data_IF_100998890609
#
_entry.id   IF_100998890609
#
_cell.length_a   1.000
_cell.length_b   1.000
_cell.length_c   1.000
_cell.angle_alpha   90.00
_cell.angle_beta   90.00
_cell.angle_gamma   90.00
#
_symmetry.space_group_name_H-M   'P 1'
#
loop_
_entity.id
_entity.type
_entity.pdbx_description
1 polymer ?
#
# COMPACT_ATOMS: atom_id res chain seq x y z
N UNK A 1 12.02 -5.77 17.44
CA UNK A 1 11.57 -4.40 17.31
C UNK A 1 10.52 -4.42 17.40
N UNK A 2 9.44 -3.35 18.00
CA UNK A 2 7.78 -3.66 18.48
C UNK A 2 7.05 -2.98 17.17
N UNK A 3 6.05 -4.14 16.87
CA UNK A 3 5.48 -3.75 15.40
C UNK A 3 3.89 -2.92 16.02
N UNK A 4 3.43 -1.78 15.56
CA UNK A 4 2.34 -1.02 15.48
C UNK A 4 1.59 -0.97 14.18
N UNK A 5 0.22 -1.30 14.03
CA UNK A 5 -0.50 -1.28 12.98
C UNK A 5 -2.14 -1.27 13.49
N UNK A 6 -2.98 -1.43 12.30
CA UNK A 6 -4.63 -1.29 12.59
C UNK A 6 -4.92 -3.43 11.69
N UNK A 7 -6.54 -3.37 11.59
CA UNK A 7 -6.63 -5.25 10.77
C UNK A 7 -7.91 -4.59 9.34
N UNK A 8 -7.63 -5.59 8.85
CA UNK A 8 -8.41 -6.16 8.12
C UNK A 8 -9.45 -7.23 8.22
N UNK A 9 -11.23 -7.25 7.81
CA UNK A 9 -11.68 -8.33 8.53
C UNK A 9 -12.65 -8.62 7.10
N UNK A 10 -12.78 -9.47 6.63
CA UNK A 10 -14.02 -9.85 5.94
C UNK A 10 -15.05 -10.34 6.97
N UNK A 11 -16.49 -9.19 6.35
CA UNK A 11 -17.65 -10.02 7.11
C UNK A 11 -17.93 -11.11 7.10
N UNK A 12 -18.64 -11.83 7.78
CA UNK A 12 -18.97 -13.07 7.78
C UNK A 12 -19.66 -13.19 6.70
N UNK A 13 -20.65 -12.81 6.19
CA UNK A 13 -21.65 -12.68 4.80
C UNK A 13 -21.20 -11.80 4.16
N UNK A 14 -19.90 -11.72 3.56
CA UNK A 14 -19.08 -11.03 3.02
C UNK A 14 -19.34 -11.86 1.27
N UNK A 15 -19.87 -12.40 1.35
CA UNK A 15 -20.12 -13.49 -0.20
C UNK A 15 -18.81 -13.48 -0.84
N UNK A 16 -17.81 -13.47 -0.48
CA UNK A 16 -15.94 -12.96 -1.42
C UNK A 16 -15.82 -14.39 -1.32
N UNK A 17 -15.60 -14.73 -2.38
CA UNK A 17 -14.74 -16.50 -2.85
C UNK A 17 -13.55 -16.64 -2.36
N UNK A 18 -12.80 -17.70 -2.31
CA UNK A 18 -11.43 -17.66 -1.68
C UNK A 18 -10.61 -16.78 -2.64
N UNK A 19 -10.72 -16.69 -3.92
CA UNK A 19 -10.37 -16.31 -4.90
C UNK A 19 -10.55 -14.02 -5.07
N UNK A 20 -11.97 -13.86 -4.58
CA UNK A 20 -11.83 -12.73 -4.35
C UNK A 20 -11.48 -11.77 -3.14
N UNK A 21 -10.93 -12.91 -2.19
CA UNK A 21 -10.37 -12.71 -0.85
C UNK A 21 -8.72 -12.50 -1.06
N UNK A 22 -7.84 -13.24 -2.05
CA UNK A 22 -6.97 -12.80 -2.69
C UNK A 22 -6.64 -12.07 -3.19
N UNK A 23 -7.21 -11.58 -4.52
CA UNK A 23 -7.46 -10.28 -5.08
C UNK A 23 -7.83 -8.86 -4.31
N UNK A 24 -8.23 -9.08 -3.31
CA UNK A 24 -8.42 -8.06 -2.09
C UNK A 24 -7.29 -7.98 -1.20
N UNK A 25 -6.51 -9.05 -0.90
CA UNK A 25 -5.16 -9.00 -0.24
C UNK A 25 -4.44 -8.41 -0.95
N UNK A 26 -4.07 -9.01 -2.41
CA UNK A 26 -3.22 -8.15 -3.07
C UNK A 26 -3.35 -6.84 -3.32
N UNK A 27 -4.37 -5.97 -3.57
CA UNK A 27 -5.17 -4.87 -3.77
C UNK A 27 -4.91 -4.13 -2.44
N UNK A 28 -4.27 -4.67 -1.39
CA UNK A 28 -4.32 -4.13 -0.22
C UNK A 28 -2.85 -3.72 0.53
N UNK A 29 -2.19 -4.52 -0.54
CA UNK A 29 -0.65 -4.71 -0.50
C UNK A 29 -0.70 -3.29 -1.35
N UNK A 30 -1.16 -3.47 -2.76
CA UNK A 30 -1.06 -2.30 -3.71
C UNK A 30 -1.08 -1.00 -3.20
N UNK A 31 -2.20 -0.90 -2.80
CA UNK A 31 -2.90 0.43 -2.17
C UNK A 31 -1.60 0.92 -1.02
N UNK A 32 -1.62 -0.12 0.17
CA UNK A 32 -0.46 0.19 0.91
C UNK A 32 1.09 0.69 0.88
N UNK A 33 1.31 0.07 -0.43
CA UNK A 33 2.44 0.55 -0.63
C UNK A 33 2.57 1.88 -1.87
N UNK A 34 1.26 2.20 -2.12
CA UNK A 34 0.84 3.89 -3.28
C UNK A 34 0.80 4.78 -1.82
N UNK A 35 0.46 4.01 -0.76
CA UNK A 35 0.38 5.04 0.19
C UNK A 35 1.46 5.35 0.85
N UNK A 36 2.47 4.48 1.12
CA UNK A 36 3.89 4.50 2.07
C UNK A 36 4.50 5.61 0.60
N UNK A 37 4.82 5.29 -0.42
CA UNK A 37 5.30 6.00 -1.40
C UNK A 37 5.24 7.83 -1.23
N UNK A 38 3.92 7.78 -0.95
CA UNK A 38 2.86 9.15 -0.56
C UNK A 38 3.19 9.82 0.59
N UNK A 39 3.38 8.70 1.65
CA UNK A 39 3.28 9.51 2.96
C UNK A 39 4.24 10.53 3.66
N UNK A 40 5.65 9.99 2.73
CA UNK A 40 6.54 11.20 3.05
C UNK A 40 6.53 12.42 2.17
N UNK A 41 5.51 12.50 1.30
CA UNK A 41 4.94 13.72 0.77
C UNK A 41 5.22 15.24 1.62
N UNK A 42 5.44 16.05 0.88
CA UNK A 42 6.52 16.09 -0.20
C UNK A 42 8.06 16.16 -0.22
N UNK A 43 8.17 15.48 0.76
CA UNK A 43 9.70 15.42 1.21
C UNK A 43 10.41 13.96 0.76
N UNK A 44 9.88 13.77 -0.50
CA UNK A 44 10.34 12.38 -0.93
C UNK A 44 11.33 12.64 -1.30
N UNK A 45 12.58 10.69 -1.26
CA UNK A 45 14.29 11.10 -1.58
C UNK A 45 14.04 11.94 -2.89
N UNK A 46 13.54 12.42 -3.30
CA UNK A 46 13.59 12.95 -4.68
C UNK A 46 12.75 13.98 -4.70
N UNK A 47 12.80 15.22 -3.53
CA UNK A 47 11.94 16.34 -3.20
C UNK A 47 11.14 17.19 -4.27
N UNK A 48 12.25 17.38 -5.40
CA UNK A 48 11.70 18.36 -6.53
C UNK A 48 10.41 17.15 -7.42
N UNK A 49 10.34 16.32 -7.72
CA UNK A 49 9.55 15.22 -7.92
C UNK A 49 8.21 15.33 -7.00
N UNK A 50 7.80 14.99 -5.88
CA UNK A 50 7.51 15.24 -4.63
C UNK A 50 5.85 16.49 -5.16
N UNK A 51 7.00 18.00 -5.39
CA UNK A 51 6.47 19.08 -5.60
C UNK A 51 5.73 19.04 -7.03
N UNK A 52 6.56 18.51 -7.59
CA UNK A 52 5.87 18.50 -9.18
C UNK A 52 4.76 17.68 -9.79
N UNK A 53 4.77 16.94 -8.59
CA UNK A 53 3.44 15.50 -8.70
C UNK A 53 2.43 16.18 -7.97
N UNK A 54 2.45 17.20 -7.11
CA UNK A 54 1.79 17.86 -5.76
C UNK A 54 0.67 19.01 -6.57
N UNK A 55 1.62 19.91 -7.26
CA UNK A 55 1.01 20.67 -7.85
C UNK A 55 0.29 20.23 -9.17
N UNK A 56 0.50 19.11 -10.09
CA UNK A 56 -0.56 18.43 -10.58
C UNK A 56 -1.65 17.68 -10.04
N UNK A 57 -1.56 17.43 -9.07
CA UNK A 57 -2.60 16.56 -8.52
C UNK A 57 -3.94 16.90 -7.63
N UNK A 58 -3.11 17.81 -6.77
CA UNK A 58 -3.58 18.29 -5.72
C UNK A 58 -3.55 20.34 -6.07
N UNK A 59 -3.01 20.76 -6.43
CA UNK A 59 -3.25 21.96 -7.07
C UNK A 59 -1.72 23.08 -6.96
N UNK A 60 -2.01 24.21 -7.15
CA UNK A 60 -0.96 25.05 -7.52
C UNK A 60 -0.65 25.81 -5.77
N UNK A 61 -1.55 25.93 -5.12
CA UNK A 61 -1.46 26.10 -3.78
C UNK A 61 -1.54 24.84 -2.55
N UNK A 62 -1.08 23.80 -3.30
CA UNK A 62 -1.11 22.51 -2.58
C UNK A 62 0.01 22.42 -0.91
N UNK A 63 0.90 23.51 -1.19
CA UNK A 63 1.63 23.67 0.13
C UNK A 63 1.19 23.93 1.60
N UNK A 64 0.16 24.42 1.19
CA UNK A 64 -0.95 25.38 2.47
C UNK A 64 -1.61 24.44 3.21
N UNK A 65 -1.68 22.99 2.52
CA UNK A 65 -2.36 21.45 3.08
C UNK A 65 -1.75 20.55 2.93
N UNK A 66 -0.42 20.97 2.71
CA UNK A 66 0.92 19.71 2.72
C UNK A 66 0.67 18.43 4.23
N UNK A 67 0.48 19.42 5.13
CA UNK A 67 0.90 18.26 6.89
C UNK A 67 -0.54 17.70 6.82
N UNK A 68 -1.78 18.35 6.14
CA UNK A 68 -3.00 17.19 6.13
C UNK A 68 -2.69 15.73 5.17
N UNK A 69 -2.48 16.84 3.65
CA UNK A 69 -2.04 15.65 2.74
C UNK A 69 -1.30 14.43 3.13
N UNK A 70 0.07 14.30 3.63
CA UNK A 70 1.00 13.72 4.09
C UNK A 70 0.02 13.05 5.20
N UNK A 71 -0.01 13.61 6.11
CA UNK A 71 -0.90 13.10 7.63
C UNK A 71 -2.03 11.75 7.02
N UNK A 72 -2.75 12.44 6.33
CA UNK A 72 -4.05 11.41 5.50
C UNK A 72 -3.40 10.06 4.60
N UNK A 73 -2.16 10.17 4.09
CA UNK A 73 -2.28 9.47 3.37
C UNK A 73 -1.07 8.17 4.34
N UNK A 74 -0.54 9.24 5.51
CA UNK A 74 0.69 8.55 6.34
C UNK A 74 -0.25 7.66 7.18
N UNK A 75 -1.65 7.83 7.38
CA UNK A 75 -2.44 7.64 8.67
C UNK A 75 -3.02 6.06 7.78
N UNK A 76 -3.12 5.75 6.29
CA UNK A 76 -3.43 4.96 5.57
C UNK A 76 -2.08 3.70 5.66
N UNK A 77 -1.07 4.63 5.26
CA UNK A 77 0.12 3.70 5.15
C UNK A 77 0.37 2.48 6.80
N UNK A 78 0.43 3.65 7.73
CA UNK A 78 0.52 2.96 9.00
C UNK A 78 -0.43 2.04 9.42
N UNK A 79 -2.06 2.07 8.54
CA UNK A 79 -2.93 1.11 8.92
C UNK A 79 -2.57 0.10 8.34
N UNK A 80 -1.70 -0.98 8.97
CA UNK A 80 -1.46 -2.48 9.03
C UNK A 80 -2.64 -3.08 9.44
N UNK A 81 -1.85 -4.45 9.71
CA UNK A 81 -3.08 -5.72 9.68
C UNK A 81 -2.78 -6.66 11.01
N UNK A 82 -2.57 -5.75 11.83
CA UNK A 82 -2.58 -6.67 13.13
C UNK A 82 -3.09 -6.05 14.34
N UNK A 83 -3.52 -6.69 15.38
CA UNK A 83 -3.95 -6.10 16.84
C UNK A 83 -3.45 -5.51 18.25
N UNK A 84 -2.84 -3.96 17.99
CA UNK A 84 -3.07 -3.09 18.98
C UNK A 84 -3.81 -2.25 19.27
N UNK A 85 -4.77 -1.71 18.07
CA UNK A 85 -6.12 -0.79 18.47
C UNK A 85 -7.24 -1.71 18.10
N UNK A 86 -8.01 -2.71 19.28
CA UNK A 86 -9.52 -3.13 18.84
C UNK A 86 -10.82 -2.37 18.18
N UNK A 87 -9.73 -0.71 18.07
CA UNK A 87 -11.15 -0.56 17.58
C UNK A 87 -11.07 0.28 16.37
N UNK A 88 -9.88 -0.10 15.35
CA UNK A 88 -9.64 0.48 13.94
C UNK A 88 -9.29 -0.88 12.84
N UNK A 89 -10.58 -1.02 12.49
CA UNK A 89 -10.40 -1.86 11.65
C UNK A 89 -11.07 -1.35 9.99
N UNK A 90 -10.92 -2.41 8.64
CA UNK A 90 -11.91 -2.49 7.46
C UNK A 90 -12.15 -3.61 7.51
N UNK A 91 -13.53 -3.84 7.25
CA UNK A 91 -14.67 -4.62 6.88
C UNK A 91 -14.36 -4.86 5.54
N UNK A 92 -14.41 -5.96 5.01
CA UNK A 92 -14.11 -6.08 3.64
C UNK A 92 -15.45 -6.97 3.05
N UNK A 93 -16.21 -6.66 2.19
CA UNK A 93 -17.70 -7.19 1.43
C UNK A 93 -17.17 -7.52 0.22
N UNK A 94 -17.27 -8.57 -0.66
CA UNK A 94 -18.02 -8.61 -2.11
C UNK A 94 -19.45 -8.22 -1.87
N UNK A 95 -20.42 -8.77 -1.17
CA UNK A 95 -21.69 -8.32 -1.05
C UNK A 95 -22.07 -7.10 -1.25
N UNK A 96 -23.04 -6.71 -1.82
CA UNK A 96 -23.59 -5.37 -2.11
C UNK A 96 -24.51 -5.21 -0.66
N UNK A 97 -23.91 -4.42 0.22
CA UNK A 97 -24.60 -3.95 1.29
C UNK A 97 -25.40 -2.85 1.44
N UNK A 98 -25.43 -2.14 0.92
CA UNK A 98 -25.93 -0.69 0.09
C UNK A 98 -27.11 -0.69 -0.69
N UNK A 99 -26.65 -1.72 -1.70
CA UNK A 99 -27.11 -2.07 -2.74
C UNK A 99 -26.56 -0.77 -3.67
N UNK A 100 -25.53 0.01 -4.08
CA UNK A 100 -24.63 0.60 -4.72
C UNK A 100 -23.85 0.25 -6.44
N UNK A 101 -23.48 -1.39 -6.42
CA UNK A 101 -22.40 -1.50 -7.26
C UNK A 101 -23.38 -1.56 -8.30
N UNK A 102 -24.89 -1.69 -8.62
CA UNK A 102 -25.95 -1.75 -9.61
C UNK A 102 -25.72 0.14 -10.07
N UNK A 103 -25.30 1.32 -9.97
CA UNK A 103 -25.58 2.04 -9.76
C UNK A 103 -24.45 2.77 -11.00
N UNK A 104 -24.88 3.36 -12.30
CA UNK A 104 -23.77 3.76 -12.93
C UNK A 104 -23.31 5.15 -12.88
N UNK A 105 -22.27 5.74 -12.90
CA UNK A 105 -21.94 7.32 -12.66
C UNK A 105 -21.50 7.84 -13.78
N UNK A 106 -21.68 8.89 -14.63
CA UNK A 106 -21.08 9.13 -16.17
C UNK A 106 -20.84 7.81 -16.99
N UNK A 107 -21.57 7.02 -17.71
CA UNK A 107 -21.52 5.81 -18.16
C UNK A 107 -20.52 4.80 -17.68
N UNK A 108 -19.88 4.66 -16.62
CA UNK A 108 -19.12 3.69 -15.97
C UNK A 108 -19.94 3.30 -14.17
N UNK A 109 -19.11 1.94 -14.67
CA UNK A 109 -19.95 0.65 -12.88
C UNK A 109 -19.01 1.35 -12.12
N UNK A 110 -20.16 1.26 -11.25
CA UNK A 110 -18.89 1.49 -9.45
C UNK A 110 -18.16 0.27 -9.49
N UNK A 111 -16.77 0.27 -9.06
CA UNK A 111 -15.90 -1.06 -8.70
C UNK A 111 -16.25 -0.99 -7.56
N UNK A 112 -16.69 -0.33 -6.39
CA UNK A 112 -16.57 -0.45 -4.70
C UNK A 112 -16.97 0.87 -4.02
N UNK A 113 -17.41 0.92 -3.38
CA UNK A 113 -17.44 2.32 -2.27
C UNK A 113 -17.26 1.86 -0.42
N UNK A 114 -16.87 2.86 0.03
CA UNK A 114 -16.83 2.40 1.65
C UNK A 114 -17.93 3.47 2.10
N UNK A 115 -17.98 2.96 3.53
CA UNK A 115 -18.89 3.48 4.36
C UNK A 115 -19.22 3.01 5.88
N UNK A 116 -19.21 4.03 6.83
CA UNK A 116 -19.10 3.83 7.94
C UNK A 116 -20.30 3.27 8.94
N UNK A 117 -20.42 2.05 9.41
CA UNK A 117 -21.43 1.88 10.07
C UNK A 117 -21.25 2.61 11.48
N UNK A 118 -22.48 3.28 11.84
CA UNK A 118 -22.44 3.54 13.32
C UNK A 118 -23.44 2.66 13.90
N UNK A 119 -22.95 2.49 15.38
CA UNK A 119 -24.15 1.50 16.06
C UNK A 119 -23.75 1.58 17.70
N UNK A 120 -24.08 1.13 18.51
CA UNK A 120 -24.10 1.05 19.96
C UNK A 120 -22.64 0.61 20.38
N UNK A 121 -21.72 -0.25 19.07
CA UNK A 121 -20.83 -0.84 19.56
C UNK A 121 -19.63 -0.01 19.22
N UNK A 122 -19.56 1.08 18.88
CA UNK A 122 -18.93 1.91 17.74
C UNK A 122 -18.95 2.36 16.46
N UNK A 123 -17.93 2.74 15.86
CA UNK A 123 -17.86 2.62 14.34
C UNK A 123 -17.04 1.75 13.73
N UNK A 124 -17.78 1.25 12.81
CA UNK A 124 -17.07 0.17 11.50
C UNK A 124 -16.64 0.73 10.22
N UNK A 125 -15.15 0.90 9.62
CA UNK A 125 -15.58 1.39 8.46
C UNK A 125 -15.68 0.19 7.29
N UNK A 126 -16.33 0.33 6.13
CA UNK A 126 -16.81 -0.87 5.78
C UNK A 126 -16.48 -0.41 4.35
N UNK A 127 -15.57 -1.38 3.18
CA UNK A 127 -15.51 -1.26 1.80
C UNK A 127 -16.08 -2.49 1.47
N UNK A 128 -17.12 -2.01 0.27
CA UNK A 128 -17.98 -3.29 -0.79
C UNK A 128 -17.18 -3.04 -1.95
N UNK A 129 -16.76 -4.07 -2.49
CA UNK A 129 -16.10 -4.01 -3.76
C UNK A 129 -16.93 -4.81 -4.77
N UNK A 130 -17.77 -4.50 -5.77
CA UNK A 130 -18.36 -4.78 -6.52
C UNK A 130 -17.82 -5.13 -8.03
N UNK A 131 -18.38 -6.22 -8.33
CA UNK A 131 -17.89 -7.27 -9.73
C UNK A 131 -16.90 -6.62 -10.46
N UNK A 132 -17.16 -5.11 -10.52
CA UNK A 132 -16.19 -5.08 -12.09
C UNK A 132 -15.18 -4.28 -11.37
N UNK A 133 -14.78 -4.45 -9.94
CA UNK A 133 -13.35 -4.01 -9.29
C UNK A 133 -12.90 -5.40 -9.98
N UNK A 134 -12.91 -6.80 -9.45
CA UNK A 134 -12.26 -8.13 -9.90
C UNK A 134 -12.24 -7.98 -11.59
N UNK A 135 -12.79 -7.12 -12.21
CA UNK A 135 -11.81 -7.22 -13.92
C UNK A 135 -10.62 -6.04 -14.08
N UNK A 136 -10.30 -5.59 -12.74
CA UNK A 136 -9.46 -4.45 -13.19
C UNK A 136 -8.19 -5.37 -12.62
N UNK A 137 -6.92 -4.85 -12.97
CA UNK A 137 -5.21 -5.85 -13.17
C UNK A 137 -4.52 -5.26 -11.86
N UNK A 138 -4.04 -6.11 -11.51
CA UNK A 138 -3.15 -5.72 -10.09
C UNK A 138 -2.12 -4.52 -10.42
N UNK A 139 -1.37 -3.56 -9.80
CA UNK A 139 -0.38 -2.50 -9.87
C UNK A 139 0.96 -3.77 -10.40
N UNK A 140 1.21 -5.06 -9.98
CA UNK A 140 2.39 -5.78 -10.85
C UNK A 140 2.17 -6.23 -12.31
N UNK A 141 1.11 -6.31 -12.82
CA UNK A 141 0.67 -6.74 -13.79
C UNK A 141 0.63 -5.56 -14.85
N UNK A 142 0.30 -4.30 -14.27
CA UNK A 142 0.59 -2.97 -15.08
C UNK A 142 2.20 -2.64 -14.98
N UNK A 143 2.71 -2.87 -13.96
CA UNK A 143 3.63 -2.72 -13.84
C UNK A 143 4.92 -3.49 -15.85
N UNK A 144 4.45 -4.59 -15.19
CA UNK A 144 4.92 -5.97 -16.14
C UNK A 144 5.05 -5.38 -17.46
N UNK A 145 3.38 -4.95 -18.01
CA UNK A 145 3.14 -4.34 -18.97
C UNK A 145 3.88 -2.99 -19.86
N UNK A 146 4.17 -1.72 -18.56
CA UNK A 146 5.15 -0.83 -18.81
C UNK A 146 6.18 -0.97 -19.14
N UNK A 147 6.82 -1.59 -18.19
CA UNK A 147 7.68 -2.04 -18.67
C UNK A 147 8.18 -3.04 -19.67
N UNK A 148 7.51 -3.72 -20.83
CA UNK A 148 7.77 -4.15 -21.99
C UNK A 148 7.64 -3.66 -23.16
N UNK A 149 7.36 -1.99 -22.64
CA UNK A 149 6.33 -1.19 -23.70
C UNK A 149 7.92 -0.35 -23.57
N UNK A 150 8.56 0.10 -22.18
CA UNK A 150 9.46 0.98 -22.05
C UNK A 150 10.72 0.38 -22.65
N UNK A 151 11.13 -1.04 -22.86
CA UNK A 151 11.98 -2.22 -23.26
C UNK A 151 11.90 -1.51 -25.14
N UNK A 152 10.80 -1.30 -25.23
CA UNK A 152 10.49 -1.30 -27.02
C UNK A 152 10.57 0.65 -27.06
N UNK A 153 11.23 1.42 -26.12
CA UNK A 153 11.34 2.74 -26.10
C UNK A 153 9.68 3.69 -26.57
N UNK A 154 8.77 2.85 -25.79
CA UNK A 154 7.86 3.77 -26.07
C UNK A 154 7.30 3.37 -24.51
N UNK A 155 6.71 5.18 -24.06
CA UNK A 155 6.65 5.80 -23.04
C UNK A 155 5.38 6.13 -22.88
N UNK A 156 4.64 6.07 -23.73
CA UNK A 156 2.78 6.03 -23.79
C UNK A 156 2.55 5.26 -22.37
N UNK A 157 2.14 3.92 -22.19
CA UNK A 157 1.48 3.36 -21.10
C UNK A 157 1.96 3.90 -19.89
N UNK A 158 3.68 4.61 -19.01
CA UNK A 158 4.34 5.06 -18.04
C UNK A 158 3.57 6.62 -18.22
N UNK A 159 3.27 7.02 -19.31
CA UNK A 159 3.06 8.27 -19.07
C UNK A 159 1.60 8.87 -19.29
N UNK A 160 0.79 8.28 -19.37
CA UNK A 160 -1.18 8.27 -19.10
C UNK A 160 -1.42 7.51 -18.18
N UNK A 161 -1.58 8.51 -17.15
CA UNK A 161 -2.28 7.91 -16.01
C UNK A 161 -3.75 7.42 -16.30
N UNK A 162 -4.31 6.93 -17.36
CA UNK A 162 -5.64 6.10 -17.61
C UNK A 162 -4.68 4.71 -17.47
N UNK A 163 -4.03 4.82 -18.39
CA UNK A 163 -3.34 3.36 -18.22
C UNK A 163 -3.10 2.53 -17.15
N UNK A 164 -2.72 3.16 -15.71
CA UNK A 164 -1.97 3.13 -14.69
C UNK A 164 -2.89 2.50 -13.63
N UNK A 165 -4.61 2.25 -14.00
CA UNK A 165 -5.22 2.14 -12.94
C UNK A 165 -5.55 0.65 -12.60
N UNK A 166 -5.79 0.67 -11.34
CA UNK A 166 -4.91 -0.77 -10.84
C UNK A 166 -6.03 -1.35 -9.64
N UNK A 167 -6.16 -2.32 -9.31
CA UNK A 167 -7.12 -2.95 -8.39
C UNK A 167 -6.65 -1.68 -6.92
N UNK A 168 -5.18 -1.62 -6.90
CA UNK A 168 -4.45 -1.10 -5.33
C UNK A 168 -5.17 0.28 -5.81
N UNK A 169 -4.64 0.95 -6.35
CA UNK A 169 -5.63 2.29 -6.91
C UNK A 169 -6.73 2.41 -6.25
N UNK A 170 -7.56 1.87 -6.81
CA UNK A 170 -8.81 1.59 -6.43
C UNK A 170 -8.97 1.36 -5.22
N UNK A 171 -8.59 0.74 -4.66
CA UNK A 171 -8.56 0.16 -3.04
C UNK A 171 -8.21 1.35 -2.23
N UNK A 172 -7.38 1.88 -2.74
CA UNK A 172 -6.79 3.10 -1.94
C UNK A 172 -7.70 4.13 -1.87
N UNK A 173 -8.45 4.57 -3.17
CA UNK A 173 -9.03 5.46 -3.36
C UNK A 173 -10.42 5.42 -1.75
N UNK A 174 -10.72 3.92 -2.14
CA UNK A 174 -11.96 3.55 -0.49
C UNK A 174 -11.29 3.95 0.44
N UNK A 175 -10.03 3.51 0.90
CA UNK A 175 -9.53 3.42 2.33
C UNK A 175 -9.52 5.02 2.80
N UNK A 176 -9.24 6.23 1.57
CA UNK A 176 -9.13 7.24 1.85
C UNK A 176 -10.89 8.06 2.44
N UNK A 177 -11.86 7.46 1.81
CA UNK A 177 -12.97 7.60 2.42
C UNK A 177 -13.36 7.03 3.67
N UNK A 178 -12.35 6.51 4.54
CA UNK A 178 -12.58 5.55 5.74
C UNK A 178 -12.29 6.88 6.70
N UNK A 179 -12.81 6.57 7.82
CA UNK A 179 -12.50 7.93 9.21
C UNK A 179 -10.80 7.12 9.58
N UNK A 180 -10.46 6.39 9.07
CA UNK A 180 -8.95 6.08 9.55
C UNK A 180 -8.19 6.83 8.60
N UNK A 181 -8.60 7.68 7.34
CA UNK A 181 -7.65 8.73 6.40
C UNK A 181 -7.29 10.15 7.03
N UNK A 182 -8.49 10.07 7.59
CA UNK A 182 -8.65 11.70 8.20
C UNK A 182 -8.67 11.74 10.31
N UNK A 183 -8.48 10.36 10.55
CA UNK A 183 -8.62 10.40 11.77
C UNK A 183 -9.36 11.18 12.70
N UNK A 184 -10.92 11.22 11.80
CA UNK A 184 -11.72 11.64 12.96
C UNK A 184 -11.47 13.22 13.15
N UNK A 185 -10.43 13.90 12.68
CA UNK A 185 -10.04 15.37 12.97
C UNK A 185 -10.14 16.39 11.72
N UNK A 186 -9.43 15.78 10.43
CA UNK A 186 -9.35 16.24 9.41
C UNK A 186 -10.79 16.33 8.96
N UNK A 187 -10.83 17.21 7.95
CA UNK A 187 -11.93 17.72 7.01
C UNK A 187 -12.43 15.96 6.35
N UNK A 188 -12.96 15.36 6.21
CA UNK A 188 -14.01 14.23 5.95
C UNK A 188 -13.37 13.84 4.39
N UNK A 189 -12.89 13.30 3.66
CA UNK A 189 -12.66 13.26 2.81
C UNK A 189 -13.46 11.94 1.53
N UNK A 190 -14.16 13.05 0.50
CA UNK A 190 -15.43 12.36 -0.24
C UNK A 190 -14.95 12.64 -1.24
N UNK A 191 -16.07 12.17 -2.44
CA UNK A 191 -15.74 12.01 -3.52
C UNK A 191 -16.44 13.54 -4.11
N UNK A 192 -15.30 14.73 -4.58
CA UNK A 192 -15.67 16.11 -5.12
C UNK A 192 -15.97 16.32 -6.42
N UNK A 193 -17.21 16.82 -6.76
CA UNK A 193 -17.51 17.68 -7.72
C UNK A 193 -16.45 17.70 -8.74
N UNK A 194 -16.19 18.13 -10.11
CA UNK A 194 -14.82 18.96 -10.31
C UNK A 194 -15.42 20.76 -10.60
N UNK A 195 -16.57 21.10 -10.16
CA UNK A 195 -17.04 22.59 -10.32
C UNK A 195 -18.19 22.51 -8.78
N UNK A 196 -17.43 23.76 -7.94
CA UNK A 196 -18.72 24.28 -6.95
C UNK A 196 -20.00 23.57 -7.03
N UNK A 197 -20.62 23.20 -6.49
CA UNK A 197 -22.23 23.43 -6.35
C UNK A 197 -22.84 25.01 -7.03
N UNK A 198 -23.42 25.17 -8.04
CA UNK A 198 -24.13 26.01 -8.49
C UNK A 198 -23.31 26.71 -9.86
N UNK A 199 -21.74 26.37 -10.32
CA UNK A 199 -21.26 26.39 -11.21
C UNK A 199 -21.46 25.19 -12.37
N UNK A 200 -21.33 25.23 -13.43
CA UNK A 200 -21.09 24.00 -14.40
C UNK A 200 -21.72 22.83 -14.28
N UNK A 201 -21.27 21.21 -14.72
CA UNK A 201 -22.22 20.35 -14.49
C UNK A 201 -22.03 20.09 -13.19
N UNK A 202 -22.91 19.77 -11.78
CA UNK A 202 -23.33 19.31 -11.31
C UNK A 202 -22.96 18.13 -10.59
N UNK A 203 -23.26 17.31 -11.89
CA UNK A 203 -23.23 15.88 -11.77
C UNK A 203 -21.76 15.36 -12.53
N UNK A 204 -20.94 16.59 -12.46
CA UNK A 204 -19.34 15.90 -13.12
C UNK A 204 -18.77 15.91 -11.99
N UNK A 205 -18.14 14.59 -12.09
CA UNK A 205 -17.05 14.09 -10.48
C UNK A 205 -16.04 13.92 -10.76
N UNK A 206 -14.94 14.20 -9.98
CA UNK A 206 -13.78 14.29 -9.94
C UNK A 206 -12.84 13.03 -9.89
N UNK A 207 -13.50 11.68 -10.81
CA UNK A 207 -12.99 10.57 -11.17
C UNK A 207 -11.99 10.60 -12.03
N UNK A 208 -11.11 9.64 -12.04
CA UNK A 208 -10.12 9.56 -13.48
C UNK A 208 -9.23 11.25 -13.22
N UNK A 209 -8.13 10.60 -13.95
CA UNK A 209 -7.11 11.24 -14.07
C UNK A 209 -7.15 12.81 -14.70
N UNK A 210 -8.02 13.37 -15.85
CA UNK A 210 -8.50 14.43 -16.21
C UNK A 210 -9.59 15.14 -15.47
N UNK A 211 -10.32 14.67 -14.95
CA UNK A 211 -11.05 15.62 -14.27
C UNK A 211 -10.51 16.10 -12.46
N UNK A 212 -9.54 14.73 -12.07
CA UNK A 212 -9.05 15.11 -10.96
C UNK A 212 -7.98 16.42 -11.36
N UNK A 213 -7.25 16.32 -11.89
CA UNK A 213 -6.31 17.29 -12.23
C UNK A 213 -7.28 18.73 -12.72
N UNK A 214 -8.14 18.53 -12.81
CA UNK A 214 -9.01 19.55 -13.39
C UNK A 214 -9.67 20.18 -11.94
N UNK A 215 -10.12 19.74 -11.17
CA UNK A 215 -10.67 19.74 -9.65
C UNK A 215 -8.96 20.64 -9.03
N UNK A 216 -8.06 19.83 -8.97
CA UNK A 216 -7.05 20.70 -8.52
C UNK A 216 -6.91 21.99 -9.13
N UNK A 217 -6.97 22.37 -10.42
CA UNK A 217 -6.77 23.81 -10.75
C UNK A 217 -8.20 24.56 -11.16
N UNK A 218 -9.02 24.06 -10.74
CA UNK A 218 -10.69 24.68 -10.56
C UNK A 218 -10.41 26.27 -9.51
N UNK A 219 -10.29 27.41 -10.15
CA UNK A 219 -10.08 28.97 -9.57
C UNK A 219 -11.65 29.00 -8.56
N UNK A 220 -11.32 29.13 -7.55
CA UNK A 220 -12.36 29.50 -6.45
C UNK A 220 -12.16 30.72 -5.85
N UNK A 221 -13.66 31.44 -5.24
CA UNK A 221 -13.83 32.97 -4.90
C UNK A 221 -12.94 32.73 -3.58
N UNK A 222 -12.96 31.80 -2.60
CA UNK A 222 -11.99 31.69 -1.70
C UNK A 222 -11.67 30.37 -1.43
N UNK A 223 -9.80 30.29 -1.42
CA UNK A 223 -9.40 28.74 -1.17
C UNK A 223 -8.18 28.72 -2.40
N UNK A 224 -7.95 28.02 -2.61
CA UNK A 224 -7.51 27.43 -4.09
C UNK A 224 -7.76 25.85 -4.68
N UNK A 225 -7.05 24.98 -5.27
CA UNK A 225 -8.31 23.35 -6.12
C UNK A 225 -7.51 22.67 -4.57
N UNK A 226 -6.26 23.19 -4.10
CA UNK A 226 -6.13 21.92 -2.81
C UNK A 226 -7.44 22.16 -2.02
N UNK A 227 -7.90 23.09 -1.95
CA UNK A 227 -9.10 23.20 -0.65
C UNK A 227 -9.87 22.13 -1.06
N UNK A 228 -10.34 21.80 -1.80
CA UNK A 228 -11.02 20.55 -2.86
C UNK A 228 -10.37 18.99 -3.01
N UNK A 229 -9.28 19.27 -3.78
CA UNK A 229 -8.10 17.97 -4.20
C UNK A 229 -7.65 17.30 -2.71
N UNK A 230 -7.60 18.32 -2.06
CA UNK A 230 -7.62 17.41 -0.38
C UNK A 230 -8.31 17.06 0.73
N UNK A 231 -10.22 17.50 0.29
CA UNK A 231 -11.16 16.06 0.28
C UNK A 231 -11.81 15.58 -0.97
N UNK A 232 -11.15 15.33 -1.87
CA UNK A 232 -11.46 14.45 -2.87
C UNK A 232 -10.53 12.95 -2.74
N UNK A 233 -11.07 11.58 -2.79
CA UNK A 233 -10.08 10.37 -2.48
C UNK A 233 -9.36 10.01 -3.96
N UNK A 234 -9.99 10.24 -4.73
CA UNK A 234 -9.72 10.26 -6.25
C UNK A 234 -8.17 11.16 -6.51
N UNK A 235 -8.09 11.98 -5.64
CA UNK A 235 -6.60 13.19 -5.91
C UNK A 235 -5.51 12.49 -5.16
N UNK A 236 -6.39 12.02 -3.66
CA UNK A 236 -4.98 11.26 -3.28
C UNK A 236 -4.48 10.41 -3.71
N UNK A 237 -5.14 8.76 -4.24
CA UNK A 237 -4.98 8.21 -5.13
C UNK A 237 -4.12 8.01 -6.44
N UNK A 238 -4.33 9.39 -7.13
CA UNK A 238 -3.67 9.83 -8.78
C UNK A 238 -2.56 10.21 -7.77
N UNK A 239 -2.38 11.13 -6.11
CA UNK A 239 -0.74 11.47 -6.25
C UNK A 239 -0.10 10.30 -5.56
N UNK A 240 -0.56 9.54 -4.99
CA UNK A 240 0.53 7.99 -5.01
C UNK A 240 0.53 7.17 -5.72
N UNK A 241 -0.59 6.84 -6.79
CA UNK A 241 -0.06 6.03 -7.90
C UNK A 241 1.14 7.02 -8.52
N UNK A 242 0.61 8.09 -8.67
CA UNK A 242 1.79 8.75 -10.06
C UNK A 242 3.24 9.52 -8.83
N UNK A 243 3.37 9.18 -8.14
CA UNK A 243 4.68 9.23 -6.91
C UNK A 243 5.23 7.75 -7.42
N UNK A 244 4.49 7.22 -7.01
CA UNK A 244 5.18 5.55 -7.16
C UNK A 244 5.33 5.43 -8.52
N UNK A 245 4.83 5.42 -9.81
CA UNK A 245 5.02 5.17 -10.82
C UNK A 245 6.05 6.36 -11.67
N UNK A 246 6.41 7.53 -11.21
CA UNK A 246 7.33 8.15 -11.20
C UNK A 246 8.81 7.86 -11.05
N UNK A 247 8.45 7.39 -9.57
CA UNK A 247 10.00 6.77 -9.10
C UNK A 247 10.35 5.74 -9.65
N UNK A 248 9.22 4.58 -10.27
CA UNK A 248 9.74 3.34 -10.86
C UNK A 248 10.34 3.49 -12.07
N UNK A 249 9.66 4.03 -13.07
CA UNK A 249 9.58 4.43 -14.08
C UNK A 249 10.72 5.39 -14.79
N UNK A 250 10.99 6.14 -13.67
CA UNK A 250 11.58 7.88 -14.67
C UNK A 250 10.71 8.67 -15.28
N UNK A 251 9.33 7.97 -15.33
CA UNK A 251 8.28 8.74 -16.35
C UNK A 251 7.45 9.39 -15.60
N UNK A 252 6.83 10.61 -15.40
CA UNK A 252 5.65 11.38 -14.95
C UNK A 252 4.37 11.37 -15.91
N UNK A 253 3.20 10.23 -14.79
CA UNK A 253 2.13 10.15 -15.19
C UNK A 253 1.49 11.20 -15.70
N UNK A 254 1.02 11.90 -16.30
CA UNK A 254 -0.50 12.55 -16.69
C UNK A 254 -1.64 12.19 -17.36
N UNK A 255 -3.00 13.36 -16.86
CA UNK A 255 -3.78 13.10 -17.44
C UNK A 255 -3.66 13.20 -18.90
N UNK A 256 -4.17 12.33 -19.99
CA UNK A 256 -4.71 12.28 -20.95
C UNK A 256 -4.87 13.72 -21.77
N UNK A 257 -3.98 14.61 -22.80
CA UNK A 257 -4.12 15.57 -23.28
C UNK A 257 -5.47 15.85 -23.76
N UNK A 258 -6.46 14.86 -23.97
CA UNK A 258 -7.77 14.97 -24.83
C UNK A 258 -8.39 15.17 -23.25
N UNK A 259 -7.80 14.90 -21.90
CA UNK A 259 -9.01 14.81 -21.40
C UNK A 259 -8.79 16.45 -20.56
N UNK A 260 -7.68 17.40 -21.00
CA UNK A 260 -7.67 18.24 -19.84
C UNK A 260 -8.58 19.74 -20.91
N UNK A 261 -8.96 19.11 -22.29
CA UNK A 261 -9.56 20.18 -23.18
C UNK A 261 -10.51 19.51 -23.57
N UNK A 262 -11.49 18.27 -23.50
CA UNK A 262 -12.82 17.68 -23.68
C UNK A 262 -13.55 17.83 -22.18
N UNK A 263 -14.43 19.08 -22.32
CA UNK A 263 -15.24 18.71 -21.39
C UNK A 263 -16.63 17.58 -22.02
N UNK A 264 -16.86 17.27 -22.65
CA UNK A 264 -17.76 16.22 -23.63
C UNK A 264 -17.62 14.89 -23.38
N UNK A 265 -16.49 14.57 -23.36
CA UNK A 265 -15.62 12.62 -24.29
C UNK A 265 -15.82 11.26 -22.60
N UNK A 266 -16.38 10.70 -22.99
CA UNK A 266 -16.41 9.34 -22.28
C UNK A 266 -14.83 8.85 -22.18
N UNK A 267 -14.55 8.59 -21.09
CA UNK A 267 -12.92 8.63 -20.94
C UNK A 267 -13.06 6.94 -20.93
N UNK A 268 -12.63 5.96 -21.78
CA UNK A 268 -12.71 5.11 -21.79
C UNK A 268 -11.98 4.38 -20.75
N UNK A 269 -12.74 3.53 -20.15
CA UNK A 269 -11.61 2.65 -19.18
C UNK A 269 -11.45 3.22 -17.88
N UNK A 270 -11.40 3.89 -17.23
CA UNK A 270 -11.97 4.49 -15.76
C UNK A 270 -13.28 3.68 -15.12
N UNK A 271 -12.74 3.12 -13.60
CA UNK A 271 -14.05 2.58 -13.18
C UNK A 271 -14.37 3.83 -12.19
N UNK A 272 -15.43 3.91 -11.37
CA UNK A 272 -15.60 4.85 -10.44
C UNK A 272 -16.37 4.06 -9.46
N UNK A 273 -15.41 5.00 -8.05
CA UNK A 273 -15.53 4.62 -7.16
C UNK A 273 -16.67 5.38 -6.21
N UNK A 274 -17.62 5.13 -5.12
CA UNK A 274 -18.60 5.48 -4.59
C UNK A 274 -18.77 5.87 -3.41
N UNK A 275 -18.46 7.34 -2.86
CA UNK A 275 -18.71 7.53 -1.22
C UNK A 275 -20.19 7.64 -1.06
N UNK A 276 -20.37 7.36 0.21
CA UNK A 276 -21.69 7.24 1.07
C UNK A 276 -21.41 8.27 2.05
N UNK A 277 -22.26 9.44 2.50
CA UNK A 277 -21.60 10.15 3.93
C UNK A 277 -21.68 9.66 5.26
N UNK A 278 -20.79 10.13 5.70
CA UNK A 278 -20.69 8.94 7.32
C UNK A 278 -20.61 10.59 8.27
N UNK A 279 -21.59 11.28 8.26
CA UNK A 279 -22.18 11.65 9.60
C UNK A 279 -21.39 11.86 11.17
N UNK A 280 -21.07 13.53 11.29
CA UNK A 280 -20.43 13.77 12.45
C UNK A 280 -21.00 13.57 13.82
N UNK A 281 -20.34 12.40 15.04
CA UNK A 281 -20.88 12.29 16.20
C UNK A 281 -19.53 11.67 17.24
N UNK A 282 -19.48 12.54 18.36
CA UNK A 282 -18.52 12.31 19.63
C UNK A 282 -19.30 12.13 20.83
N UNK A 283 -19.48 10.78 21.49
CA UNK A 283 -19.19 11.22 23.06
C UNK A 283 -19.12 9.15 23.33
N UNK A 284 -18.03 8.75 24.13
CA UNK A 284 -18.11 7.56 24.61
C UNK A 284 -17.61 7.84 26.24
N UNK A 285 -18.77 7.77 27.21
CA UNK A 285 -18.02 7.27 28.26
C UNK A 285 -18.60 6.46 29.23
N UNK A 286 -17.80 5.31 29.55
CA UNK A 286 -18.50 5.00 30.74
C UNK A 286 -18.41 3.10 30.74
N UNK A 287 -17.53 2.14 30.22
CA UNK A 287 -17.87 1.09 30.44
C UNK A 287 -15.91 0.63 31.11
N UNK A 288 -16.41 -0.56 31.51
CA UNK A 288 -15.38 -0.99 32.57
C UNK A 288 -15.21 -2.62 31.50
N UNK A 289 -14.41 -2.97 30.55
CA UNK A 289 -14.04 -3.84 30.14
C UNK A 289 -13.38 -5.09 30.52
N UNK A 290 -12.94 -5.26 32.45
CA UNK A 290 -12.30 -5.79 33.15
C UNK A 290 -12.97 -6.73 33.73
N UNK A 291 -14.54 -6.66 33.64
CA UNK A 291 -15.58 -8.09 34.27
C UNK A 291 -15.72 -8.93 32.36
N UNK A 292 -15.45 -8.51 31.09
CA UNK A 292 -15.87 -9.41 30.47
C UNK A 292 -14.53 -10.40 29.84
N UNK A 293 -13.20 -10.21 30.15
CA UNK A 293 -11.94 -10.95 29.71
C UNK A 293 -11.58 -12.02 30.85
N UNK A 294 -12.46 -11.90 32.27
CA UNK A 294 -11.83 -12.67 33.31
C UNK A 294 -12.61 -14.37 32.81
N UNK A 295 -13.08 -14.23 31.77
CA UNK A 295 -13.50 -16.16 31.76
C UNK A 295 -12.12 -16.82 30.58
N UNK A 296 -11.26 -15.83 30.30
CA UNK A 296 -10.79 -17.31 29.30
C UNK A 296 -9.41 -17.10 29.81
N UNK A 297 -8.80 -16.47 31.31
CA UNK A 297 -7.44 -17.32 31.99
C UNK A 297 -7.67 -18.32 32.62
N UNK A 298 -7.96 -19.40 32.44
CA UNK A 298 -7.34 -20.32 33.49
C UNK A 298 -6.61 -21.03 32.92
N UNK A 299 -5.31 -20.85 32.43
CA UNK A 299 -3.76 -21.76 33.10
C UNK A 299 -3.19 -22.53 32.49
N UNK A 300 -2.02 -22.88 33.19
CA UNK A 300 -1.50 -22.39 33.94
C UNK A 300 0.13 -21.46 33.60
N UNK A 301 0.09 -20.92 35.03
CA UNK A 301 1.38 -20.44 35.31
C UNK A 301 2.89 -21.10 35.15
N UNK A 302 3.79 -20.04 34.57
CA UNK A 302 4.67 -19.65 36.07
C UNK A 302 6.22 -19.44 35.36
N UNK A 303 6.70 -18.57 35.43
CA UNK A 303 8.45 -18.12 35.59
C UNK A 303 8.04 -16.89 36.58
N UNK A 304 9.18 -16.79 37.67
CA UNK A 304 9.38 -15.44 38.42
C UNK A 304 10.23 -15.06 38.35
N UNK A 305 10.45 -13.41 38.25
CA UNK A 305 11.64 -12.91 37.87
C UNK A 305 13.10 -13.01 37.83
N UNK A 306 13.51 -12.88 36.84
CA UNK A 306 15.56 -12.15 37.06
C UNK A 306 16.09 -10.87 38.06
N UNK A 307 16.66 -11.10 38.76
CA UNK A 307 17.74 -10.15 39.59
C UNK A 307 18.57 -9.51 38.82
N UNK A 308 18.49 -8.43 38.80
CA UNK A 308 19.74 -7.58 38.46
C UNK A 308 21.05 -7.75 38.55
N UNK A 309 22.47 -7.67 38.00
CA UNK A 309 23.60 -8.02 37.89
C UNK A 309 24.26 -7.27 39.31
N UNK A 310 25.45 -7.68 39.86
CA UNK A 310 26.86 -7.02 40.04
C UNK A 310 28.08 -8.01 39.30
N UNK A 311 28.78 -6.82 38.85
CA UNK A 311 30.61 -7.13 38.45
C UNK A 311 31.40 -8.28 37.76
N UNK A 312 32.08 -7.37 36.79
CA UNK A 312 32.72 -7.97 36.41
C UNK A 312 34.48 -8.60 36.83
N UNK A 313 35.31 -9.71 36.26
CA UNK A 313 35.60 -9.58 34.60
C UNK A 313 36.16 -10.85 34.69
N UNK A 314 36.29 -11.03 33.41
CA UNK A 314 37.72 -11.97 33.05
C UNK A 314 38.07 -12.37 31.34
N UNK A 315 38.54 -11.94 30.41
CA UNK A 315 38.36 -12.35 29.09
C UNK A 315 38.88 -13.92 28.75
N UNK A 316 38.04 -14.38 27.98
CA UNK A 316 38.22 -15.54 27.73
C UNK A 316 38.95 -15.01 25.91
N UNK A 317 40.11 -16.02 25.25
CA UNK A 317 40.45 -15.88 24.12
C UNK A 317 39.37 -15.72 22.88
N UNK A 318 40.02 -15.37 22.27
CA UNK A 318 39.05 -14.57 21.01
C UNK A 318 39.07 -16.11 20.14
N UNK A 319 38.11 -16.46 19.87
CA UNK A 319 37.59 -17.65 18.98
C UNK A 319 38.06 -17.35 17.36
N UNK A 320 38.24 -18.21 17.01
CA UNK A 320 39.22 -17.80 15.52
C UNK A 320 37.80 -16.99 14.53
N UNK A 321 38.00 -15.88 14.30
CA UNK A 321 37.04 -14.93 13.20
C UNK A 321 36.48 -16.05 12.51
N UNK A 322 35.23 -15.54 12.28
CA UNK A 322 34.37 -16.35 11.83
C UNK A 322 34.60 -16.26 10.16
N UNK A 323 34.59 -16.44 9.13
CA UNK A 323 34.95 -15.93 8.02
C UNK A 323 33.74 -15.00 7.20
N UNK A 324 33.93 -14.15 7.19
CA UNK A 324 32.87 -13.01 6.97
C UNK A 324 32.00 -13.07 5.73
N UNK A 325 30.77 -13.73 6.45
CA UNK A 325 29.81 -13.98 5.24
C UNK A 325 29.15 -12.63 4.36
N UNK A 326 29.82 -12.54 3.19
CA UNK A 326 29.02 -11.43 2.46
C UNK A 326 27.91 -11.92 1.48
N UNK A 327 27.37 -11.69 1.93
CA UNK A 327 25.41 -12.02 1.01
C UNK A 327 25.42 -10.50 0.62
N UNK A 328 25.45 -10.21 -0.73
CA UNK A 328 24.38 -9.14 -1.12
C UNK A 328 23.08 -9.63 -2.13
N UNK A 329 22.22 -9.08 -0.94
CA UNK A 329 20.69 -9.18 -1.58
C UNK A 329 20.23 -7.97 -2.55
N UNK A 330 19.90 -8.33 -4.11
CA UNK A 330 19.34 -7.50 -4.44
C UNK A 330 17.58 -7.67 -4.97
N UNK A 331 16.92 -6.39 -4.52
CA UNK A 331 15.85 -6.85 -4.66
C UNK A 331 15.30 -5.54 -5.32
N UNK A 332 14.87 -5.89 -6.67
CA UNK A 332 14.17 -5.01 -7.53
C UNK A 332 13.09 -4.98 -7.81
N UNK A 333 12.77 -4.10 -6.48
CA UNK A 333 11.41 -3.34 -5.84
C UNK A 333 10.31 -3.59 -7.13
N UNK A 334 10.71 -3.28 -8.38
CA UNK A 334 9.59 -3.62 -9.61
C UNK A 334 9.08 -4.97 -9.94
N UNK A 335 9.63 -6.39 -9.89
CA UNK A 335 9.65 -7.49 -10.57
C UNK A 335 9.29 -8.78 -9.61
N UNK A 336 8.74 -8.44 -8.15
CA UNK A 336 8.69 -9.31 -7.38
C UNK A 336 10.16 -10.32 -7.18
N UNK A 337 11.34 -9.56 -7.69
CA UNK A 337 12.21 -10.39 -7.96
C UNK A 337 12.94 -10.04 -7.22
N UNK A 338 13.79 -11.60 -6.21
CA UNK A 338 15.26 -11.31 -5.68
C UNK A 338 16.30 -12.00 -6.26
N UNK A 339 17.27 -11.48 -6.41
CA UNK A 339 18.70 -12.61 -5.87
C UNK A 339 19.41 -11.97 -4.92
N UNK A 340 19.72 -13.06 -4.81
CA UNK A 340 20.62 -13.18 -3.44
C UNK A 340 21.94 -14.03 -3.89
N UNK A 341 23.23 -13.13 -3.60
CA UNK A 341 24.48 -13.98 -3.81
C UNK A 341 24.97 -14.11 -2.38
N UNK A 342 25.77 -15.31 -2.35
CA UNK A 342 26.15 -15.80 -0.95
C UNK A 342 27.11 -16.77 -1.20
N UNK A 343 28.06 -16.60 0.44
CA UNK A 343 29.30 -16.85 -0.14
C UNK A 343 29.16 -17.24 1.69
N UNK A 344 30.01 -18.42 2.11
CA UNK A 344 30.38 -19.21 2.93
C UNK A 344 29.11 -19.64 4.39
N UNK A 345 28.12 -19.76 3.44
CA UNK A 345 26.95 -20.07 4.53
C UNK A 345 26.93 -21.74 4.71
N UNK A 346 26.99 -21.73 6.00
CA UNK A 346 26.93 -23.55 6.70
C UNK A 346 26.43 -23.94 5.30
N UNK A 347 27.02 -25.37 5.68
CA UNK A 347 26.57 -26.38 4.23
C UNK A 347 24.96 -27.00 4.73
N UNK A 348 24.80 -26.93 6.14
CA UNK A 348 23.71 -28.19 6.76
C UNK A 348 22.35 -27.10 6.92
N UNK A 349 22.45 -25.60 6.59
CA UNK A 349 21.81 -24.81 6.84
C UNK A 349 21.01 -24.15 5.49
N UNK A 350 22.04 -24.30 4.59
CA UNK A 350 21.59 -23.48 3.26
C UNK A 350 21.05 -25.48 2.37
N UNK A 351 21.70 -26.13 2.74
CA UNK A 351 21.01 -27.65 2.57
C UNK A 351 21.49 -27.75 0.85
N UNK A 352 21.19 -28.94 -0.05
CA UNK A 352 21.63 -29.28 -1.14
C UNK A 352 20.68 -28.22 -2.04
N UNK A 353 21.43 -27.40 -2.87
CA UNK A 353 21.11 -26.37 -4.05
C UNK A 353 19.89 -25.02 -3.49
N UNK A 354 20.46 -25.31 -2.11
CA UNK A 354 20.02 -24.13 -1.44
C UNK A 354 18.28 -24.27 -1.25
N UNK A 355 18.03 -25.93 -0.94
CA UNK A 355 16.70 -26.00 -0.24
C UNK A 355 16.42 -25.34 1.22
N UNK A 356 17.62 -25.13 1.90
CA UNK A 356 16.68 -24.65 3.03
C UNK A 356 16.38 -23.07 3.26
N UNK A 357 17.52 -22.47 2.01
CA UNK A 357 17.07 -20.90 2.02
C UNK A 357 15.38 -21.17 1.41
N UNK A 358 15.25 -22.08 0.15
CA UNK A 358 14.20 -21.45 -0.80
C UNK A 358 12.86 -22.21 0.54
N UNK A 359 12.88 -23.00 1.69
CA UNK A 359 12.08 -23.34 2.63
C UNK A 359 11.73 -22.04 3.27
N UNK A 360 13.04 -21.77 3.98
CA UNK A 360 12.39 -20.23 4.84
C UNK A 360 11.81 -19.30 3.70
N UNK A 361 12.46 -19.18 2.50
CA UNK A 361 11.66 -18.22 1.77
C UNK A 361 10.04 -18.40 1.28
N UNK A 362 9.67 -19.97 1.61
CA UNK A 362 8.46 -20.53 0.92
C UNK A 362 7.35 -19.80 2.10
N UNK A 363 7.68 -19.40 3.70
CA UNK A 363 7.24 -18.74 4.80
C UNK A 363 7.33 -17.31 4.55
N UNK A 364 7.86 -16.71 3.68
CA UNK A 364 7.44 -15.35 3.14
C UNK A 364 6.73 -15.11 2.50
N UNK A 365 5.87 -16.27 1.53
CA UNK A 365 4.63 -16.16 0.24
C UNK A 365 5.23 -16.92 -0.80
N UNK A 366 4.24 -16.96 -1.40
CA UNK A 366 4.18 -18.03 -3.02
C UNK A 366 5.49 -17.87 -3.64
N UNK A 367 6.30 -18.44 -3.28
CA UNK A 367 7.55 -18.16 -4.04
C UNK A 367 7.47 -18.90 -6.10
N UNK A 368 7.77 -18.35 -6.58
CA UNK A 368 7.89 -18.85 -7.85
C UNK A 368 9.17 -18.55 -8.23
N UNK A 369 8.80 -19.06 -9.72
CA UNK A 369 10.29 -19.06 -10.57
C UNK A 369 11.67 -19.31 -9.82
N UNK A 370 11.98 -20.34 -8.91
CA UNK A 370 13.31 -20.51 -7.59
C UNK A 370 14.25 -20.68 -8.98
N UNK A 371 15.24 -20.37 -9.07
CA UNK A 371 16.47 -20.77 -9.38
C UNK A 371 17.73 -20.89 -8.41
N UNK A 372 18.28 -21.67 -8.24
CA UNK A 372 19.66 -21.75 -7.44
C UNK A 372 20.86 -22.56 -8.31
N UNK A 373 21.90 -21.14 -8.24
CA UNK A 373 23.01 -21.80 -8.94
C UNK A 373 24.40 -21.86 -8.35
N UNK A 374 25.21 -22.77 -8.25
CA UNK A 374 26.96 -22.27 -7.94
C UNK A 374 27.53 -21.29 -9.23
N UNK A 375 28.03 -20.33 -8.34
CA UNK A 375 28.94 -19.83 -9.33
C UNK A 375 30.36 -20.29 -9.01
N UNK A 376 31.19 -20.41 -9.91
CA UNK A 376 32.64 -21.05 -10.11
C UNK A 376 33.60 -19.69 -10.30
N UNK A 377 34.33 -18.90 -9.99
CA UNK A 377 35.16 -18.15 -10.60
C UNK A 377 34.45 -16.61 -10.29
N UNK A 378 33.39 -16.34 -9.66
CA UNK A 378 33.13 -15.21 -9.56
C UNK A 378 33.78 -14.19 -8.99
N UNK A 379 34.43 -13.18 -10.04
CA UNK A 379 34.94 -12.02 -9.80
C UNK A 379 34.85 -11.27 -8.32
N UNK A 380 33.75 -11.03 -7.76
CA UNK A 380 33.45 -10.68 -5.87
C UNK A 380 33.49 -12.02 -5.23
N UNK A 381 34.06 -13.14 -5.51
CA UNK A 381 33.98 -13.93 -5.04
C UNK A 381 32.79 -15.00 -3.99
N UNK A 382 31.96 -14.79 -4.75
CA UNK A 382 30.69 -15.66 -4.66
C UNK A 382 30.43 -16.63 -4.42
N UNK A 383 29.93 -17.69 -3.98
CA UNK A 383 29.99 -19.04 -4.13
C UNK A 383 28.83 -19.53 -4.37
N UNK A 384 27.55 -19.30 -4.96
CA UNK A 384 26.21 -19.49 -5.39
C UNK A 384 25.90 -18.12 -5.14
N UNK A 385 24.61 -18.23 -6.35
CA UNK A 385 23.01 -17.44 -6.54
C UNK A 385 22.19 -17.90 -6.58
N UNK A 386 21.01 -17.52 -5.60
CA UNK A 386 19.61 -17.63 -5.65
C UNK A 386 18.79 -16.30 -6.50
N UNK A 387 17.38 -16.89 -6.74
CA UNK A 387 16.78 -16.41 -7.66
C UNK A 387 15.51 -16.92 -7.58
N UNK A 388 14.36 -15.56 -7.46
CA UNK A 388 12.99 -16.34 -7.59
C UNK A 388 12.03 -15.01 -7.70
N UNK A 389 11.01 -15.22 -7.31
CA UNK A 389 9.69 -14.34 -7.17
C UNK A 389 9.02 -14.30 -6.01
N UNK A 390 8.90 -13.27 -4.87
CA UNK A 390 8.33 -13.41 -3.58
C UNK A 390 7.19 -12.21 -4.05
N UNK A 391 6.25 -12.29 -3.45
CA UNK A 391 5.11 -11.26 -3.20
C UNK A 391 6.05 -9.62 -3.18
N UNK A 392 5.51 -8.43 -3.55
CA UNK A 392 5.99 -7.19 -3.27
C UNK A 392 6.39 -7.02 -1.95
N UNK A 393 7.08 -6.40 -1.34
CA UNK A 393 7.44 -5.96 0.34
C UNK A 393 7.38 -7.10 0.78
N UNK A 394 8.31 -8.27 0.77
CA UNK A 394 8.95 -9.64 1.19
C UNK A 394 10.38 -9.35 1.86
N UNK A 395 10.70 -8.10 1.15
CA UNK A 395 12.62 -7.84 1.33
C UNK A 395 12.58 -7.97 2.80
N UNK A 396 11.88 -7.55 4.19
CA UNK A 396 12.39 -7.91 5.35
C UNK A 396 12.29 -9.39 5.75
N UNK A 397 11.25 -10.07 5.19
CA UNK A 397 11.06 -11.55 5.68
C UNK A 397 12.18 -12.19 4.74
N UNK A 398 12.68 -11.89 3.00
CA UNK A 398 13.59 -12.33 2.73
C UNK A 398 15.41 -11.96 3.44
N UNK A 399 15.08 -10.79 3.87
CA UNK A 399 16.71 -10.42 4.80
C UNK A 399 16.47 -11.80 6.43
N UNK A 400 15.00 -11.78 6.82
CA UNK A 400 15.34 -12.88 8.05
C UNK A 400 15.40 -14.12 7.97
N UNK A 401 15.15 -14.55 6.24
CA UNK A 401 15.31 -15.87 5.69
C UNK A 401 16.93 -16.73 5.62
N UNK A 402 17.18 -15.00 5.45
CA UNK A 402 19.09 -15.37 4.42
C UNK A 402 19.80 -15.58 6.56
N UNK A 403 18.78 -14.77 7.54
CA UNK A 403 19.60 -14.82 8.66
C UNK A 403 19.31 -16.23 9.37
N UNK A 404 18.18 -16.94 9.07
CA UNK A 404 18.39 -18.03 9.36
C UNK A 404 18.90 -19.30 9.23
N UNK A 405 18.91 -19.20 8.31
CA UNK A 405 20.21 -20.35 7.46
C UNK A 405 21.90 -19.68 7.17
N UNK A 406 21.76 -18.88 7.75
CA UNK A 406 23.43 -18.25 8.98
C UNK A 406 24.03 -16.91 8.27
N UNK A 407 22.92 -16.29 7.35
CA UNK A 407 23.92 -14.80 6.61
C UNK A 407 23.85 -13.40 7.65
N UNK A 408 24.90 -12.70 7.86
CA UNK A 408 24.84 -11.80 8.24
C UNK A 408 23.81 -11.07 9.28
N UNK A 409 23.89 -10.88 10.30
CA UNK A 409 22.70 -10.41 11.51
C UNK A 409 22.03 -8.82 11.57
N UNK A 410 22.92 -7.87 10.14
CA UNK A 410 22.00 -7.09 9.72
C UNK A 410 21.22 -7.20 8.38
N UNK A 411 21.39 -8.74 7.63
CA UNK A 411 21.21 -9.09 6.47
C UNK A 411 22.07 -8.46 5.73
N UNK A 412 21.48 -8.98 4.00
CA UNK A 412 22.78 -9.03 3.22
C UNK A 412 22.54 -7.25 2.85
N UNK A 413 24.10 -7.24 2.78
CA UNK A 413 24.45 -5.39 2.33
C UNK A 413 24.42 -5.20 0.78
N UNK A 414 23.43 -5.71 0.05
CA UNK A 414 22.81 -4.73 -1.29
C UNK A 414 21.77 -3.63 -0.62
N UNK A 415 22.18 -2.58 -2.54
CA UNK A 415 21.71 -1.42 -2.36
C UNK A 415 20.42 -2.24 -3.30
N UNK A 416 19.29 -2.58 -2.09
CA UNK A 416 17.85 -2.93 -2.38
C UNK A 416 16.97 -1.94 -2.92
#
# INVERSE_FOLDING_TARGET
MANTGGNIFFDNDSDCEPKDKEAIQTAVWDAHTLAFFASNFPNTPTAGKGSANAMYWMGPDWASQKDRIAGNLKRIYEFKTRATSESTYITMSCKDTRNECHKIIENKAVGGYAWTYSGWFGYYHYITLCPTFFKQVTLDTKLSQVEDELKKGVTKMASDASWLDSTGRLLLHEMMHTRIADGGIEPHITDEGIFPKGHGDPNRWAYGPGPVHRLAHVKLTNGGGVTRASTNADSYAWLADSAWWWDTTGVFPKADGKDLDDLSGDDGSSLIMQHIDLGNVTDPTGVDFTALYAAAANGPSAFSPIPQPPVAPTTPETPPEEPENICGAWYKVFFDHFEILGKDFAPAKLGDNGSGLKDQLQDCGALTKWEFKPLTGDPNGYQWSAKGRLPIGTKSCIGNAVKDIGGDADGCKGAG
#
